data_IF_426755613066
#
_entry.id   IF_426755613066
#
_cell.length_a   1.000
_cell.length_b   1.000
_cell.length_c   1.000
_cell.angle_alpha   90.00
_cell.angle_beta   90.00
_cell.angle_gamma   90.00
#
_symmetry.space_group_name_H-M   'P 1'
#
loop_
_entity.id
_entity.type
_entity.pdbx_description
1 polymer ?
#
# COMPACT_ATOMS: atom_id res chain seq x y z
N UNK A 1 1.66 16.65 -3.52
CA UNK A 1 0.75 16.30 -2.18
C UNK A 1 0.18 17.92 -1.54
N UNK A 2 -0.54 17.89 -1.12
CA UNK A 2 -1.05 19.36 0.03
C UNK A 2 -1.32 18.96 0.93
N UNK A 3 -1.21 19.78 2.53
CA UNK A 3 -1.29 19.90 3.44
C UNK A 3 -2.98 21.06 3.98
N UNK A 4 -3.48 20.21 4.64
CA UNK A 4 -4.33 20.99 5.05
C UNK A 4 -4.04 21.33 6.75
N UNK A 5 -4.07 22.61 7.11
CA UNK A 5 -3.52 22.96 8.31
C UNK A 5 -4.32 23.87 9.18
N UNK A 6 -4.92 23.99 10.52
CA UNK A 6 -5.10 24.93 11.23
C UNK A 6 -4.99 26.46 10.66
N UNK A 7 -6.09 27.17 10.83
CA UNK A 7 -5.69 29.12 10.27
C UNK A 7 -4.63 29.71 11.35
N UNK A 8 -4.42 29.55 12.65
CA UNK A 8 -3.59 30.03 13.09
C UNK A 8 -2.01 29.39 12.91
N UNK A 9 -1.99 28.21 12.25
CA UNK A 9 -0.61 27.75 12.01
C UNK A 9 -0.14 27.52 10.62
N UNK A 10 -0.91 28.19 9.54
CA UNK A 10 -0.79 28.59 8.19
C UNK A 10 0.84 29.32 8.21
N UNK A 11 1.01 30.25 8.82
CA UNK A 11 1.92 30.79 8.72
C UNK A 11 3.54 29.99 9.10
N UNK A 12 3.14 29.84 10.22
CA UNK A 12 4.52 28.82 10.44
C UNK A 12 4.80 27.84 9.37
N UNK A 13 3.89 27.13 8.64
CA UNK A 13 4.06 26.40 8.24
C UNK A 13 4.29 26.23 6.74
N UNK A 14 4.10 27.91 6.48
CA UNK A 14 4.65 28.28 5.17
C UNK A 14 6.03 29.20 5.73
N UNK A 15 6.69 29.45 6.42
CA UNK A 15 7.77 29.73 6.66
C UNK A 15 8.86 28.74 6.54
N UNK A 16 8.32 27.53 7.37
CA UNK A 16 8.79 25.88 7.18
C UNK A 16 8.89 25.68 5.79
N UNK A 17 8.08 25.79 4.86
CA UNK A 17 7.95 25.31 3.64
C UNK A 17 9.14 26.36 2.98
N UNK A 18 9.40 27.25 3.27
CA UNK A 18 10.02 28.27 2.23
C UNK A 18 11.43 27.91 2.47
N UNK A 19 11.98 27.00 3.81
CA UNK A 19 13.44 26.92 4.20
C UNK A 19 13.64 25.34 3.28
N UNK A 20 12.40 24.88 2.92
CA UNK A 20 12.65 23.05 2.00
C UNK A 20 12.93 23.67 0.60
N UNK A 21 14.02 23.01 -0.52
CA UNK A 21 13.47 23.50 -1.19
C UNK A 21 12.92 22.08 -2.22
N UNK A 22 11.55 22.23 -2.22
CA UNK A 22 10.48 21.16 -2.54
C UNK A 22 9.49 21.48 -3.26
N UNK A 23 9.93 22.37 -3.72
CA UNK A 23 8.17 22.88 -4.84
C UNK A 23 8.60 22.39 -5.93
N UNK A 24 7.11 21.68 -6.37
CA UNK A 24 6.88 21.33 -7.54
C UNK A 24 7.12 22.56 -8.62
N UNK A 25 7.73 22.69 -9.51
CA UNK A 25 7.38 22.88 -11.00
C UNK A 25 6.36 23.37 -11.11
N UNK A 26 6.32 24.66 -11.63
CA UNK A 26 4.55 25.18 -11.90
C UNK A 26 4.37 24.74 -13.45
N UNK A 27 4.97 24.19 -14.19
CA UNK A 27 4.82 23.51 -15.46
C UNK A 27 4.00 22.41 -14.91
N UNK A 28 4.66 21.63 -13.87
CA UNK A 28 3.82 20.02 -13.30
C UNK A 28 2.75 20.65 -12.92
N UNK A 29 2.40 21.74 -12.16
CA UNK A 29 1.32 21.70 -11.36
C UNK A 29 -0.02 21.93 -12.99
N UNK A 30 0.55 22.86 -13.80
CA UNK A 30 -0.21 23.30 -14.56
C UNK A 30 -0.46 22.39 -15.52
N UNK A 31 0.14 21.51 -16.04
CA UNK A 31 0.06 19.92 -16.47
C UNK A 31 -0.82 19.08 -15.72
N UNK A 32 -0.49 18.33 -14.68
CA UNK A 32 -1.42 18.20 -14.15
C UNK A 32 -2.92 18.58 -13.43
N UNK A 33 -2.82 20.12 -13.50
CA UNK A 33 -4.20 20.68 -13.66
C UNK A 33 -5.01 20.27 -14.67
N UNK A 34 -4.34 20.28 -16.21
CA UNK A 34 -4.91 20.08 -17.16
C UNK A 34 -5.28 18.47 -17.21
N UNK A 35 -4.82 17.77 -17.18
CA UNK A 35 -4.78 16.07 -16.98
C UNK A 35 -5.99 16.34 -16.01
N UNK A 36 -6.19 16.56 -14.97
CA UNK A 36 -7.26 16.60 -13.94
C UNK A 36 -8.85 17.10 -14.97
N UNK A 37 -8.73 18.20 -15.42
CA UNK A 37 -9.70 18.65 -15.84
C UNK A 37 -10.25 18.37 -17.24
N UNK A 38 -9.40 17.71 -18.03
CA UNK A 38 -10.25 16.84 -19.73
C UNK A 38 -10.57 15.58 -18.94
N UNK A 39 -10.84 15.10 -17.51
CA UNK A 39 -11.04 14.27 -17.10
C UNK A 39 -10.26 12.78 -17.30
N UNK A 40 -8.89 13.15 -17.76
CA UNK A 40 -7.73 11.54 -18.05
C UNK A 40 -7.56 11.03 -17.03
N UNK A 41 -7.51 12.02 -15.23
CA UNK A 41 -6.99 11.24 -14.45
C UNK A 41 -8.32 10.63 -13.75
N UNK A 42 -9.63 10.70 -14.16
CA UNK A 42 -11.04 10.22 -13.90
C UNK A 42 -11.01 8.87 -14.73
N UNK A 43 -10.92 8.83 -15.72
CA UNK A 43 -10.54 7.75 -16.51
C UNK A 43 -9.50 6.97 -16.22
N UNK A 44 -8.22 7.24 -15.48
CA UNK A 44 -7.39 6.24 -15.75
C UNK A 44 -8.02 5.68 -14.32
N UNK A 45 -8.14 6.28 -12.83
CA UNK A 45 -8.76 6.27 -11.91
C UNK A 45 -9.95 4.91 -12.15
N UNK A 46 -10.61 5.07 -13.15
CA UNK A 46 -11.59 4.24 -13.04
C UNK A 46 -11.10 2.77 -13.92
N UNK A 47 -10.28 2.56 -14.21
CA UNK A 47 -9.58 1.66 -14.91
C UNK A 47 -8.36 0.77 -13.70
N UNK A 48 -7.52 1.83 -13.35
CA UNK A 48 -6.99 0.68 -12.07
C UNK A 48 -7.90 0.34 -11.09
N UNK A 49 -9.01 0.64 -10.93
CA UNK A 49 -9.88 0.54 -9.53
C UNK A 49 -10.58 -1.10 -10.42
N UNK A 50 -10.90 -1.24 -11.63
CA UNK A 50 -11.11 -2.38 -12.40
C UNK A 50 -10.39 -3.28 -11.79
N UNK A 51 -8.79 -3.35 -12.51
CA UNK A 51 -7.57 -3.92 -12.48
C UNK A 51 -7.37 -4.18 -11.10
N UNK A 52 -7.29 -3.65 -10.07
CA UNK A 52 -6.47 -3.76 -8.68
C UNK A 52 -8.25 -4.50 -8.33
N UNK A 53 -9.51 -4.71 -8.44
CA UNK A 53 -9.68 -4.75 -7.52
C UNK A 53 -9.92 -6.61 -8.06
N UNK A 54 -9.71 -7.20 -9.43
CA UNK A 54 -9.44 -8.30 -10.04
C UNK A 54 -8.15 -9.06 -9.42
N UNK A 55 -6.98 -7.89 -9.62
CA UNK A 55 -6.14 -8.73 -8.73
C UNK A 55 -5.62 -8.62 -7.54
N UNK A 56 -6.93 -8.33 -6.65
CA UNK A 56 -7.16 -8.37 -5.26
C UNK A 56 -7.75 -9.77 -4.96
N UNK A 57 -8.97 -9.76 -5.99
CA UNK A 57 -9.44 -10.99 -5.62
C UNK A 57 -8.41 -12.58 -5.73
N UNK A 58 -7.55 -12.50 -6.47
CA UNK A 58 -7.22 -13.31 -6.88
C UNK A 58 -5.65 -13.52 -5.91
N UNK A 59 -5.40 -13.00 -5.31
CA UNK A 59 -4.54 -12.88 -3.94
C UNK A 59 -5.08 -13.18 -3.03
N UNK A 60 -6.89 -12.68 -2.44
CA UNK A 60 -7.37 -12.69 -1.98
C UNK A 60 -7.64 -14.83 -1.32
N UNK A 61 -7.89 -14.84 -2.52
CA UNK A 61 -7.87 -16.35 -2.91
C UNK A 61 -7.16 -17.32 -2.39
N UNK A 62 -6.29 -16.57 -3.31
CA UNK A 62 -4.60 -17.72 -2.91
C UNK A 62 -4.12 -17.76 -1.55
N UNK A 63 -4.19 -16.68 -0.95
CA UNK A 63 -3.53 -16.38 0.72
C UNK A 63 -5.18 -17.16 1.22
N UNK A 64 -5.79 -17.36 1.00
CA UNK A 64 -7.06 -18.16 1.65
C UNK A 64 -6.97 -19.58 1.72
N UNK A 65 -6.71 -20.02 -0.12
CA UNK A 65 -5.91 -21.45 -0.32
C UNK A 65 -4.91 -21.71 0.85
N UNK A 66 -4.16 -20.92 1.10
CA UNK A 66 -2.86 -21.37 1.82
C UNK A 66 -3.20 -21.23 3.45
N UNK A 67 -4.69 -21.15 4.18
CA UNK A 67 -4.61 -20.80 5.17
C UNK A 67 -4.58 -19.47 5.98
N UNK A 68 -4.27 -18.51 4.82
CA UNK A 68 -4.51 -17.36 5.68
C UNK A 68 -5.21 -16.47 5.93
N UNK A 69 -5.55 -15.81 7.11
CA UNK A 69 -6.58 -15.02 7.50
C UNK A 69 -6.43 -13.77 7.10
N UNK A 70 -7.25 -12.89 6.11
CA UNK A 70 -6.65 -11.47 5.46
C UNK A 70 -7.94 -10.71 5.99
N UNK A 71 -7.33 -9.36 6.67
CA UNK A 71 -8.24 -8.59 7.56
C UNK A 71 -8.99 -7.50 5.99
N UNK A 72 -9.91 -8.03 5.72
CA UNK A 72 -10.64 -7.39 4.81
C UNK A 72 -10.99 -5.50 5.30
N UNK A 73 -10.09 -4.89 4.05
CA UNK A 73 -10.22 -3.37 4.22
C UNK A 73 -10.89 -2.80 3.15
N UNK A 74 -11.78 -1.53 2.93
CA UNK A 74 -12.84 -1.20 2.61
C UNK A 74 -12.12 -0.61 0.87
N UNK A 75 -10.48 -0.23 1.09
CA UNK A 75 -10.04 0.20 -0.18
C UNK A 75 -8.62 0.07 0.40
N UNK A 76 -7.50 1.10 -0.82
CA UNK A 76 -6.07 0.72 -0.64
C UNK A 76 -5.52 -0.32 -1.96
N UNK A 77 -4.45 -0.11 -1.62
CA UNK A 77 -3.57 -1.15 -3.28
C UNK A 77 -2.65 -2.14 -1.83
N UNK A 78 -3.21 -2.15 -0.72
CA UNK A 78 -2.02 -3.29 0.27
C UNK A 78 -3.67 -4.44 0.57
N UNK A 79 -2.97 -5.67 1.03
CA UNK A 79 -3.40 -6.23 2.07
C UNK A 79 -3.10 -6.62 3.44
N UNK A 80 -3.78 -7.26 4.43
CA UNK A 80 -3.03 -7.15 6.22
C UNK A 80 -3.60 -8.78 6.03
N UNK A 81 -2.40 -8.98 6.32
CA UNK A 81 -2.47 -10.34 6.65
C UNK A 81 -2.06 -10.56 7.94
N UNK A 82 -2.95 -11.01 8.66
CA UNK A 82 -2.77 -11.71 10.06
C UNK A 82 -2.10 -12.57 10.49
N UNK A 83 -1.11 -12.41 11.24
CA UNK A 83 -0.15 -13.59 11.60
C UNK A 83 0.18 -13.18 13.33
N UNK A 84 0.98 -14.23 13.52
CA UNK A 84 1.11 -14.78 15.28
C UNK A 84 2.29 -14.21 15.55
N UNK A 85 2.69 -13.50 16.72
CA UNK A 85 4.27 -13.13 17.25
C UNK A 85 4.88 -12.42 16.29
N UNK A 86 5.91 -12.31 16.48
CA UNK A 86 6.72 -11.14 15.87
C UNK A 86 6.79 -11.30 14.02
N UNK A 87 5.63 -9.97 13.90
CA UNK A 87 5.20 -10.15 12.49
C UNK A 87 7.06 -9.63 11.90
N UNK A 88 7.95 -8.88 12.27
CA UNK A 88 9.21 -8.15 11.68
C UNK A 88 10.05 -9.30 11.23
N UNK A 89 10.15 -10.53 12.56
CA UNK A 89 10.98 -11.92 11.78
C UNK A 89 10.51 -12.56 11.12
N UNK A 90 9.06 -12.64 11.27
CA UNK A 90 8.40 -13.20 9.55
C UNK A 90 8.64 -12.38 8.45
N UNK A 91 8.41 -11.02 8.39
CA UNK A 91 8.47 -10.38 7.23
C UNK A 91 9.93 -10.56 6.58
N UNK A 92 11.11 -10.44 7.94
CA UNK A 92 12.59 -10.73 7.64
C UNK A 92 12.59 -11.93 6.59
N UNK A 93 11.76 -13.28 7.08
CA UNK A 93 12.21 -14.41 6.18
C UNK A 93 11.50 -14.10 4.78
N UNK A 94 10.45 -13.84 5.07
CA UNK A 94 9.75 -13.43 3.35
C UNK A 94 10.76 -12.78 2.42
N UNK A 95 11.11 -11.57 3.31
CA UNK A 95 11.88 -10.91 2.26
C UNK A 95 13.39 -11.53 1.92
N UNK A 96 13.77 -12.59 2.73
CA UNK A 96 14.73 -13.32 2.52
C UNK A 96 14.25 -14.39 1.10
N UNK A 97 13.10 -14.93 1.22
CA UNK A 97 13.00 -15.53 0.12
C UNK A 97 12.14 -14.76 -1.24
N UNK A 98 12.24 -14.02 -1.13
CA UNK A 98 12.31 -12.80 -2.25
C UNK A 98 10.68 -12.49 -2.35
N UNK A 99 10.37 -12.00 -1.27
CA UNK A 99 8.65 -11.71 -1.21
C UNK A 99 9.54 -9.25 -1.17
N UNK A 100 8.66 -9.06 -1.38
CA UNK A 100 8.57 -7.41 -0.76
C UNK A 100 7.51 -7.09 -0.21
N UNK A 101 7.57 -7.46 1.07
CA UNK A 101 6.19 -7.36 2.21
C UNK A 101 7.06 -6.74 3.65
N UNK A 102 5.90 -5.84 4.01
CA UNK A 102 6.03 -5.24 5.38
C UNK A 102 5.78 -5.64 7.01
N UNK A 103 6.32 -5.25 7.73
CA UNK A 103 5.35 -5.34 8.67
C UNK A 103 4.55 -4.38 9.68
N UNK A 104 3.33 -4.90 9.94
CA UNK A 104 2.28 -3.84 9.99
C UNK A 104 2.62 -2.82 11.60
N UNK A 105 3.33 -3.57 11.80
CA UNK A 105 3.66 -3.45 13.76
C UNK A 105 4.90 -1.93 13.66
N UNK A 106 5.84 -1.97 12.25
CA UNK A 106 6.41 -0.80 11.78
C UNK A 106 5.63 0.32 11.54
N UNK A 107 4.57 0.51 11.18
CA UNK A 107 3.80 1.46 11.34
C UNK A 107 2.86 1.93 12.75
N UNK A 108 2.79 1.20 13.64
CA UNK A 108 1.94 1.36 14.35
C UNK A 108 2.92 2.43 15.90
N UNK A 109 2.34 3.51 16.31
CA UNK A 109 2.94 4.42 17.23
C UNK A 109 2.87 3.95 18.79
N UNK A 110 1.97 2.84 18.92
CA UNK A 110 2.33 1.62 20.53
C UNK A 110 1.92 0.30 19.84
N UNK A 111 2.78 -0.12 20.70
CA UNK A 111 3.33 -1.42 20.75
C UNK A 111 1.84 -2.49 21.15
N UNK A 112 1.24 -2.58 20.79
CA UNK A 112 -0.33 -3.10 21.24
C UNK A 112 -0.65 -3.78 20.16
N UNK A 113 -0.99 -4.62 20.10
CA UNK A 113 -2.06 -5.49 19.02
C UNK A 113 -1.21 -6.61 18.30
N UNK A 114 -2.01 -7.39 17.63
CA UNK A 114 -1.88 -8.13 16.44
C UNK A 114 -1.22 -8.07 15.28
N UNK A 115 0.34 -8.87 15.40
CA UNK A 115 0.81 -8.64 14.25
C UNK A 115 0.06 -8.87 12.88
N UNK A 116 0.75 -8.19 11.70
CA UNK A 116 0.82 -8.38 10.46
C UNK A 116 1.89 -8.52 9.54
N UNK A 117 1.45 -8.71 8.10
CA UNK A 117 2.11 -8.58 7.11
C UNK A 117 1.48 -7.98 6.02
N UNK A 118 1.57 -6.50 5.38
CA UNK A 118 1.10 -5.68 4.44
C UNK A 118 1.97 -6.40 3.26
N UNK A 119 1.20 -6.81 2.58
CA UNK A 119 1.26 -7.43 0.93
C UNK A 119 0.71 -6.18 -0.42
N UNK A 120 1.46 -5.89 -0.73
CA UNK A 120 0.86 -4.96 -2.26
C UNK A 120 0.56 -5.75 -3.05
N UNK A 121 -0.98 -5.46 -3.47
CA UNK A 121 -1.54 -6.47 -4.65
C UNK A 121 -1.17 -6.04 -6.14
N UNK A 122 -0.65 -4.77 -6.31
CA UNK A 122 -0.29 -3.80 -7.65
C UNK A 122 0.31 -4.61 -8.37
N UNK A 123 1.63 -5.60 -8.10
CA UNK A 123 2.56 -6.47 -8.88
C UNK A 123 1.74 -7.88 -9.67
N UNK A 124 0.71 -7.95 -8.69
CA UNK A 124 -0.05 -9.43 -9.15
C UNK A 124 -0.75 -9.16 -10.68
N UNK A 125 -0.42 -10.08 -11.49
CA UNK A 125 -0.44 -10.06 -12.93
C UNK A 125 -1.53 -10.98 -13.15
N UNK A 126 -1.82 -12.10 -12.69
CA UNK A 126 -2.59 -13.43 -13.06
C UNK A 126 -2.65 -14.03 -11.47
N UNK A 127 -3.89 -14.59 -12.04
CA UNK A 127 -4.49 -15.92 -10.38
C UNK A 127 -3.09 -17.01 -10.27
N UNK A 128 -2.48 -17.39 -10.87
CA UNK A 128 -1.41 -18.22 -11.26
C UNK A 128 -0.04 -17.48 -10.56
N UNK A 129 0.05 -16.21 -10.52
CA UNK A 129 1.32 -15.35 -9.91
C UNK A 129 0.87 -15.24 -8.26
N UNK A 130 -0.54 -15.31 -8.27
CA UNK A 130 -1.04 -15.24 -7.05
C UNK A 130 -0.92 -16.36 -5.84
N UNK A 131 -1.05 -17.49 -6.47
CA UNK A 131 -0.64 -18.73 -6.08
C UNK A 131 0.35 -18.76 -5.81
N UNK A 132 1.18 -18.61 -6.42
CA UNK A 132 2.64 -18.56 -6.39
C UNK A 132 3.20 -17.82 -5.30
N UNK A 133 2.98 -16.66 -4.98
CA UNK A 133 3.32 -15.74 -4.07
C UNK A 133 2.92 -16.25 -2.87
N UNK A 134 1.27 -16.80 -2.62
CA UNK A 134 0.95 -17.11 -1.40
C UNK A 134 1.19 -18.27 -1.01
N UNK A 135 1.81 -19.12 -1.76
CA UNK A 135 2.83 -20.75 -1.10
C UNK A 135 4.27 -19.99 -1.00
N UNK A 136 5.00 -19.33 -1.79
CA UNK A 136 5.88 -18.91 -0.99
C UNK A 136 6.12 -17.99 0.41
N UNK A 137 5.13 -17.56 0.51
CA UNK A 137 5.00 -16.88 1.49
C UNK A 137 4.37 -17.60 2.68
N UNK A 138 3.62 -19.03 2.55
CA UNK A 138 3.44 -19.80 3.82
C UNK A 138 4.83 -20.39 4.07
N UNK A 139 5.72 -21.00 2.94
CA UNK A 139 6.80 -21.76 2.97
C UNK A 139 7.90 -21.03 3.54
N UNK A 140 7.83 -19.57 3.65
CA UNK A 140 8.98 -18.83 4.41
C UNK A 140 8.67 -19.05 5.61
N UNK A 141 7.46 -18.18 5.85
CA UNK A 141 7.18 -17.96 7.18
C UNK A 141 6.44 -19.82 8.76
N UNK A 142 7.09 -20.45 7.86
CA UNK A 142 6.71 -21.45 8.36
C UNK A 142 8.07 -22.16 9.24
#
# INVERSE_FOLDING_TARGET
AWLVVPIKQIEHFRQQASLMPCSVPLLWQHTLADFIRDGHFWRHLKKMRQHYAQRRLWIEEALAEQGFVVTLQKGGIQLVIEVEGDDKAQVAKANQAGLAVQALSRWRVVSSGKGGILLSFTNITSAGMAKQVAWQLRQAIQ
#
